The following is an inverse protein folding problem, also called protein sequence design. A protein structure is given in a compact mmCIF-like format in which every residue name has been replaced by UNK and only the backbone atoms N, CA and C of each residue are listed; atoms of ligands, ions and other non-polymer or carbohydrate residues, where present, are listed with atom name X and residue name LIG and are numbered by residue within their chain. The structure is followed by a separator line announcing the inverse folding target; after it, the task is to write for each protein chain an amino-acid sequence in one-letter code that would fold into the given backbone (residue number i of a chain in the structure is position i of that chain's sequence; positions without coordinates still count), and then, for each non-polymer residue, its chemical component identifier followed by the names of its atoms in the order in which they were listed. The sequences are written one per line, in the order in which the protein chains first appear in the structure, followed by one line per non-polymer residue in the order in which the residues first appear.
data_IF_688147224435
#
_entry.id   IF_688147224435
#
_cell.length_a   1.000
_cell.length_b   1.000
_cell.length_c   1.000
_cell.angle_alpha   90.00
_cell.angle_beta   90.00
_cell.angle_gamma   90.00
#
_symmetry.space_group_name_H-M   'P 1'
#
loop_
_entity.id
_entity.type
_entity.pdbx_description
1 polymer ?
#
# COMPACT_ATOMS: atom_id res chain seq x y z
N UNK A 1 7.56 18.81 17.61
CA UNK A 1 7.17 17.74 16.57
C UNK A 1 8.41 16.91 16.66
N UNK A 2 9.49 16.70 16.26
CA UNK A 2 10.34 16.04 16.07
C UNK A 2 10.27 14.75 17.53
N UNK A 3 9.72 15.58 18.56
CA UNK A 3 9.88 14.30 19.50
C UNK A 3 9.38 13.74 19.65
N UNK A 4 7.29 14.06 19.04
CA UNK A 4 6.83 13.33 19.39
C UNK A 4 7.26 11.74 18.16
N UNK A 5 7.31 12.12 16.84
CA UNK A 5 8.17 11.71 16.06
C UNK A 5 9.15 10.79 16.64
N UNK A 6 10.17 10.88 17.48
CA UNK A 6 11.09 10.06 17.27
C UNK A 6 10.41 8.91 18.58
N UNK A 7 9.63 9.51 19.41
CA UNK A 7 9.02 8.72 20.47
C UNK A 7 7.92 7.53 20.22
N UNK A 8 7.25 7.98 18.73
CA UNK A 8 6.72 7.13 17.72
C UNK A 8 7.51 5.97 17.03
N UNK A 9 8.85 6.74 16.85
CA UNK A 9 9.52 5.82 15.53
C UNK A 9 10.50 4.65 16.40
N UNK A 10 10.65 5.23 17.56
CA UNK A 10 11.80 4.10 18.46
C UNK A 10 10.78 3.54 19.72
N UNK A 11 9.22 3.37 19.30
CA UNK A 11 8.57 2.87 20.26
C UNK A 11 8.52 3.15 21.61
N UNK A 12 9.04 3.99 21.93
CA UNK A 12 8.58 4.95 23.15
C UNK A 12 6.90 5.30 23.67
N UNK A 13 6.22 5.63 22.22
CA UNK A 13 4.61 5.62 22.31
C UNK A 13 4.73 4.39 21.20
N UNK A 14 3.84 3.36 21.90
CA UNK A 14 3.18 2.45 21.03
C UNK A 14 2.00 3.09 20.25
N UNK A 15 1.83 1.47 18.88
CA UNK A 15 0.76 1.58 18.37
C UNK A 15 -0.66 1.08 19.05
N UNK A 16 -1.38 2.40 18.96
CA UNK A 16 -2.90 2.06 19.48
C UNK A 16 -2.80 3.13 20.96
N UNK A 17 -1.70 3.21 21.46
CA UNK A 17 -1.45 4.08 22.60
C UNK A 17 -2.01 5.34 22.80
N UNK A 18 -2.85 5.96 23.55
CA UNK A 18 -3.17 7.04 23.34
C UNK A 18 -2.26 8.63 24.24
N UNK A 19 -1.94 9.39 23.34
CA UNK A 19 -1.43 10.77 24.40
C UNK A 19 -2.07 11.13 24.78
N UNK A 20 -1.25 12.06 25.85
CA UNK A 20 -1.43 12.69 27.42
C UNK A 20 -2.76 13.73 26.65
N UNK A 21 -3.84 13.83 27.41
CA UNK A 21 -4.12 15.19 27.35
C UNK A 21 -3.70 16.39 26.33
N UNK A 22 -4.22 17.01 25.77
CA UNK A 22 -3.21 18.21 25.06
C UNK A 22 -2.88 19.32 25.94
N UNK A 23 -3.30 19.22 27.13
CA UNK A 23 -2.71 20.30 28.19
C UNK A 23 -2.08 19.79 28.80
N UNK A 24 -1.61 18.96 28.97
CA UNK A 24 -0.69 17.87 29.76
C UNK A 24 0.25 17.88 28.52
N UNK A 25 0.14 17.39 27.49
CA UNK A 25 0.99 17.61 26.68
C UNK A 25 1.81 18.68 25.79
N UNK A 26 1.29 19.50 25.92
CA UNK A 26 1.58 21.13 25.84
C UNK A 26 2.54 21.87 27.14
N UNK A 27 2.32 21.39 28.33
CA UNK A 27 3.21 22.08 29.24
C UNK A 27 4.39 20.89 29.22
N UNK A 28 4.10 19.45 28.82
CA UNK A 28 5.42 18.46 28.96
C UNK A 28 6.59 19.22 27.77
N UNK A 29 5.79 19.13 26.72
CA UNK A 29 6.51 19.92 25.89
C UNK A 29 7.16 21.38 25.42
N UNK A 30 6.20 22.30 26.15
CA UNK A 30 6.76 23.44 26.72
C UNK A 30 6.32 24.47 25.34
N UNK A 31 5.01 23.95 24.67
CA UNK A 31 4.45 24.85 23.39
C UNK A 31 3.10 25.18 23.77
N UNK A 32 2.92 26.28 23.72
CA UNK A 32 1.54 26.77 23.14
C UNK A 32 0.02 26.12 22.36
N UNK A 33 -0.82 26.21 23.15
CA UNK A 33 -1.68 25.10 22.66
C UNK A 33 -1.93 25.02 21.43
N UNK A 34 -1.69 26.20 20.50
CA UNK A 34 -2.39 26.35 19.51
C UNK A 34 -1.34 25.90 18.59
N UNK A 35 0.05 26.34 18.63
CA UNK A 35 1.19 25.60 18.12
C UNK A 35 1.10 23.77 18.14
N UNK A 36 0.97 23.17 19.58
CA UNK A 36 0.38 21.93 19.71
C UNK A 36 -0.14 21.00 18.71
N UNK A 37 -1.73 22.11 18.72
CA UNK A 37 -2.84 21.42 17.82
C UNK A 37 -2.65 20.98 16.23
N UNK A 38 -1.42 22.36 15.80
CA UNK A 38 -1.27 22.24 14.36
C UNK A 38 -0.21 21.41 14.55
N UNK A 39 0.54 21.12 15.39
CA UNK A 39 1.72 19.66 15.30
C UNK A 39 1.06 18.25 15.08
N UNK A 40 -0.07 18.46 16.17
CA UNK A 40 -0.93 17.01 16.33
C UNK A 40 -1.60 16.51 14.74
N UNK A 41 -2.39 17.77 14.21
CA UNK A 41 -3.05 17.73 12.83
C UNK A 41 -2.07 17.49 11.62
N UNK A 42 -0.72 17.85 11.98
CA UNK A 42 0.26 17.43 10.74
C UNK A 42 0.23 16.04 10.95
N UNK A 43 0.88 15.49 11.85
CA UNK A 43 1.23 14.03 12.62
C UNK A 43 0.09 13.36 12.15
N UNK A 44 -1.27 13.85 12.46
CA UNK A 44 -2.49 13.02 11.60
C UNK A 44 -2.52 13.01 10.51
N UNK A 45 -2.64 14.51 9.89
CA UNK A 45 -2.74 14.21 8.08
C UNK A 45 -1.15 13.71 7.44
N UNK A 46 -0.18 13.15 8.19
CA UNK A 46 0.91 11.91 8.11
C UNK A 46 0.62 10.84 8.32
N UNK A 47 -0.32 10.20 9.04
CA UNK A 47 -1.21 9.02 9.24
C UNK A 47 0.19 8.77 10.73
N UNK A 48 0.39 9.23 11.59
CA UNK A 48 1.22 9.09 12.92
C UNK A 48 0.42 9.26 13.67
N UNK A 49 -0.67 9.83 14.02
CA UNK A 49 -1.80 9.96 14.93
C UNK A 49 -2.84 9.65 14.19
N UNK A 50 -4.07 9.35 15.10
CA UNK A 50 -5.50 9.51 14.73
C UNK A 50 -6.14 10.31 16.04
N UNK A 51 -7.07 11.50 15.71
CA UNK A 51 -7.71 11.65 16.08
C UNK A 51 -9.51 10.44 16.58
N UNK A 52 -9.77 10.45 17.70
CA UNK A 52 -11.13 9.77 17.88
C UNK A 52 -12.19 10.79 19.10
N UNK A 53 -13.24 11.26 18.10
CA UNK A 53 -14.15 11.79 19.26
C UNK A 53 -14.29 11.70 20.27
N UNK A 54 -14.10 13.00 21.27
CA UNK A 54 -14.09 12.70 22.88
C UNK A 54 -13.11 12.42 23.65
N UNK A 55 -12.45 11.19 22.56
CA UNK A 55 -11.44 10.52 23.26
C UNK A 55 -9.95 11.08 23.35
N UNK A 56 -9.92 11.76 22.41
CA UNK A 56 -8.31 12.37 22.19
C UNK A 56 -7.44 11.83 21.18
N UNK A 57 -6.48 11.94 21.17
CA UNK A 57 -5.35 11.66 20.38
C UNK A 57 -4.56 10.07 20.68
N UNK A 58 -4.22 9.18 19.31
CA UNK A 58 -4.06 8.13 19.85
C UNK A 58 -2.68 7.80 18.01
N UNK A 59 -1.39 7.29 19.18
CA UNK A 59 -0.62 6.89 18.31
C UNK A 59 -1.51 6.20 17.33
N UNK A 60 -1.49 6.49 15.99
CA UNK A 60 -2.02 5.60 15.07
C UNK A 60 -0.92 3.88 14.59
N UNK A 61 -1.52 2.76 14.73
CA UNK A 61 -1.09 1.98 15.22
C UNK A 61 -0.05 1.39 13.81
N UNK A 62 0.44 2.68 13.22
CA UNK A 62 1.11 2.55 12.04
C UNK A 62 0.31 1.93 10.93
N UNK A 63 -0.78 1.97 10.79
CA UNK A 63 -1.96 2.03 9.77
C UNK A 63 -1.65 2.71 8.78
N UNK A 64 -0.88 2.48 7.60
CA UNK A 64 -0.65 3.57 6.39
C UNK A 64 -1.90 3.46 5.69
N UNK A 65 -2.12 4.66 6.02
CA UNK A 65 -3.73 5.62 5.29
C UNK A 65 -3.15 5.80 3.33
N UNK A 66 -3.25 4.62 2.79
CA UNK A 66 -3.29 4.50 1.69
C UNK A 66 -4.86 5.41 0.78
N UNK A 67 -4.69 6.43 0.25
CA UNK A 67 -5.97 7.11 -0.25
C UNK A 67 -5.68 7.60 -1.59
N UNK A 68 -6.78 6.60 -2.27
CA UNK A 68 -6.71 6.45 -3.86
C UNK A 68 -7.48 7.43 -4.37
N UNK A 69 -6.67 8.92 -4.46
CA UNK A 69 -7.23 9.86 -4.94
C UNK A 69 -7.14 10.26 -6.13
N UNK A 70 -6.64 9.37 -7.31
CA UNK A 70 -6.20 9.74 -8.54
C UNK A 70 -5.45 8.54 -9.40
N UNK A 71 -6.14 7.51 -9.63
CA UNK A 71 -5.58 6.22 -10.27
C UNK A 71 -4.88 5.50 -10.08
N UNK A 72 -4.52 4.18 -10.08
CA UNK A 72 -3.50 3.38 -9.52
C UNK A 72 -2.12 4.05 -9.46
N UNK A 73 -1.65 3.99 -8.58
CA UNK A 73 -0.40 4.34 -7.74
C UNK A 73 0.75 3.47 -6.87
N UNK A 74 1.67 3.13 -7.08
CA UNK A 74 2.31 2.28 -6.01
C UNK A 74 2.74 2.98 -4.90
N UNK A 75 3.02 2.24 -4.08
CA UNK A 75 3.34 1.87 -3.17
C UNK A 75 4.80 2.85 -2.45
N UNK A 76 5.40 2.19 -3.67
CA UNK A 76 6.98 3.01 -3.50
C UNK A 76 6.79 4.47 -3.49
N UNK A 77 6.00 5.16 -4.85
CA UNK A 77 5.69 6.61 -5.28
C UNK A 77 5.01 7.09 -4.24
N UNK A 78 3.75 6.33 -3.63
CA UNK A 78 2.89 7.31 -2.54
C UNK A 78 3.77 7.40 -1.32
N UNK A 79 4.53 6.74 -0.49
CA UNK A 79 5.62 7.18 0.48
C UNK A 79 6.14 7.86 0.23
N UNK A 80 6.79 7.89 -0.99
CA UNK A 80 7.79 8.98 -1.31
C UNK A 80 7.14 10.41 -1.36
N UNK A 81 5.82 10.49 -1.84
CA UNK A 81 5.36 11.77 -0.92
C UNK A 81 5.03 12.04 0.31
N UNK A 82 4.80 11.08 1.13
CA UNK A 82 4.49 11.05 2.65
C UNK A 82 6.15 11.12 3.45
N UNK A 83 7.03 11.40 2.73
CA UNK A 83 8.48 10.32 3.48
C UNK A 83 8.67 9.90 4.23
N UNK A 84 8.17 8.10 3.54
CA UNK A 84 8.24 7.20 4.04
C UNK A 84 9.38 6.43 3.13
N UNK A 85 10.36 5.18 4.15
CA UNK A 85 11.34 4.67 3.29
C UNK A 85 10.35 3.17 3.50
N UNK A 86 10.57 3.23 2.32
CA UNK A 86 10.48 1.87 1.46
C UNK A 86 11.25 1.09 1.05
N UNK A 87 11.36 -0.03 1.47
CA UNK A 87 11.69 -1.40 1.37
C UNK A 87 11.35 -2.70 0.62
N UNK A 88 11.63 -3.30 0.14
CA UNK A 88 10.91 -5.01 -0.88
C UNK A 88 11.86 -5.89 -0.06
N UNK A 89 11.26 -7.43 0.54
CA UNK A 89 12.00 -8.53 0.33
C UNK A 89 11.37 -9.04 -0.90
N UNK A 90 12.43 -9.43 -1.90
CA UNK A 90 11.80 -10.28 -2.93
C UNK A 90 11.47 -11.60 -2.02
N UNK A 91 10.32 -12.03 -3.04
CA UNK A 91 10.28 -13.86 -2.49
C UNK A 91 10.01 -14.63 -3.72
N UNK A 92 9.97 -14.06 -4.93
CA UNK A 92 9.72 -14.71 -6.45
C UNK A 92 9.96 -13.34 -7.62
N UNK A 93 10.85 -13.39 -8.75
CA UNK A 93 10.89 -13.08 -9.60
C UNK A 93 11.35 -13.89 -10.89
N UNK A 94 10.18 -14.29 -12.07
CA UNK A 94 10.26 -15.21 -13.12
C UNK A 94 9.26 -14.90 -13.93
N UNK A 95 10.22 -15.36 -15.02
CA UNK A 95 8.92 -15.73 -16.56
C UNK A 95 8.58 -17.22 -16.00
N UNK A 96 7.11 -17.50 -16.48
CA UNK A 96 6.67 -18.35 -16.23
C UNK A 96 5.31 -18.45 -17.45
N UNK A 97 4.66 -19.29 -17.61
CA UNK A 97 3.47 -19.65 -18.17
C UNK A 97 2.07 -18.75 -17.97
N UNK A 98 1.20 -18.14 -18.71
CA UNK A 98 0.27 -17.63 -17.65
C UNK A 98 -0.54 -18.45 -17.27
N UNK A 99 -1.42 -18.68 -16.14
CA UNK A 99 -2.35 -19.62 -16.12
C UNK A 99 -3.99 -19.13 -16.79
N UNK A 100 -5.03 -19.93 -17.07
CA UNK A 100 -5.95 -19.58 -17.61
C UNK A 100 -7.06 -18.33 -17.25
N UNK A 101 -6.82 -18.04 -15.80
CA UNK A 101 -7.51 -16.63 -15.71
C UNK A 101 -6.43 -15.47 -15.72
N UNK A 102 -5.36 -15.61 -15.73
CA UNK A 102 -4.67 -14.30 -16.05
C UNK A 102 -4.75 -14.21 -17.51
N UNK A 103 -4.21 -15.02 -18.34
CA UNK A 103 -4.12 -14.77 -19.67
C UNK A 103 -5.69 -13.91 -20.20
N UNK A 104 -6.89 -14.63 -19.75
CA UNK A 104 -8.21 -14.05 -19.91
C UNK A 104 -7.91 -12.26 -18.99
N UNK A 105 -7.48 -12.08 -18.03
CA UNK A 105 -7.81 -10.74 -17.56
C UNK A 105 -6.80 -10.11 -18.71
N UNK A 106 -5.28 -10.12 -18.75
CA UNK A 106 -4.60 -9.67 -19.73
C UNK A 106 -4.64 -9.51 -21.35
N UNK A 107 -5.31 -10.48 -21.10
CA UNK A 107 -6.24 -10.58 -22.99
C UNK A 107 -5.30 -11.28 -23.53
N UNK A 108 -4.33 -11.93 -23.31
CA UNK A 108 -3.15 -12.76 -24.33
C UNK A 108 -3.83 -14.15 -24.49
N UNK A 109 -2.90 -14.80 -25.79
CA UNK A 109 -2.65 -16.14 -25.44
C UNK A 109 -2.75 -17.07 -24.26
N UNK A 110 -3.53 -18.26 -24.10
CA UNK A 110 -2.73 -19.48 -23.16
C UNK A 110 -1.71 -19.43 -23.14
N UNK A 111 -0.92 -19.99 -22.05
CA UNK A 111 0.77 -19.90 -22.43
C UNK A 111 1.62 -19.07 -22.59
N UNK A 112 0.91 -17.70 -22.76
CA UNK A 112 1.99 -16.78 -22.84
C UNK A 112 2.91 -16.84 -21.80
N UNK A 113 4.36 -16.13 -22.00
CA UNK A 113 5.32 -15.69 -20.75
C UNK A 113 4.99 -14.81 -20.22
N UNK A 114 4.56 -14.79 -19.00
CA UNK A 114 4.23 -13.25 -18.07
C UNK A 114 5.29 -13.33 -17.14
N UNK A 115 5.53 -12.10 -16.86
CA UNK A 115 6.40 -12.09 -15.84
C UNK A 115 6.02 -11.62 -14.04
N UNK A 116 6.09 -13.28 -12.98
CA UNK A 116 5.74 -13.60 -11.71
C UNK A 116 6.71 -12.16 -10.80
N UNK A 117 5.88 -11.10 -10.23
CA UNK A 117 6.77 -10.81 -8.96
C UNK A 117 5.77 -10.63 -7.76
N UNK A 118 6.88 -11.67 -6.74
CA UNK A 118 6.33 -11.68 -5.16
C UNK A 118 7.15 -11.08 -4.46
N UNK A 119 6.63 -10.10 -3.42
CA UNK A 119 7.58 -9.29 -2.65
C UNK A 119 6.60 -9.00 -1.13
N UNK A 120 7.61 -9.16 -0.25
CA UNK A 120 7.00 -8.28 1.46
C UNK A 120 6.99 -7.24 1.28
N UNK A 121 5.99 -6.37 1.20
CA UNK A 121 6.45 -4.81 1.26
C UNK A 121 6.82 -4.13 2.53
N UNK A 122 7.63 -3.62 2.74
CA UNK A 122 8.58 -3.14 4.30
C UNK A 122 8.18 -1.53 4.33
N UNK A 123 7.34 -0.68 5.02
CA UNK A 123 7.06 0.79 5.13
C UNK A 123 8.03 0.81 7.02
N UNK A 124 8.62 1.53 6.63
CA UNK A 124 9.56 2.13 7.90
C UNK A 124 9.98 1.01 9.05
N UNK A 125 10.62 0.03 8.23
CA UNK A 125 11.21 -1.21 8.60
C UNK A 125 10.51 -2.58 9.22
N UNK A 126 9.26 -2.34 8.98
CA UNK A 126 7.67 -3.24 9.57
C UNK A 126 6.98 -3.71 8.05
N UNK A 127 6.97 -5.32 8.10
CA UNK A 127 6.06 -5.22 6.94
C UNK A 127 4.69 -5.26 7.22
N UNK A 128 4.34 -4.51 5.68
CA UNK A 128 3.05 -3.86 5.59
C UNK A 128 2.17 -4.99 4.48
N UNK A 129 2.83 -5.50 3.56
CA UNK A 129 1.89 -6.53 2.37
C UNK A 129 2.80 -7.26 1.90
N UNK A 130 1.81 -8.46 1.24
CA UNK A 130 2.40 -9.24 0.62
C UNK A 130 1.94 -9.03 -0.73
N UNK A 131 2.72 -8.43 -1.81
CA UNK A 131 2.19 -7.67 -2.93
C UNK A 131 2.64 -8.57 -4.17
N UNK A 132 1.68 -9.30 -4.88
CA UNK A 132 2.00 -10.52 -6.24
C UNK A 132 1.49 -9.30 -7.70
N UNK A 133 2.17 -9.32 -8.54
CA UNK A 133 2.15 -8.77 -9.62
C UNK A 133 2.21 -10.18 -10.34
N UNK A 134 1.51 -9.82 -11.80
CA UNK A 134 1.51 -11.01 -12.88
C UNK A 134 1.65 -9.79 -14.13
N UNK A 135 2.82 -9.54 -14.56
CA UNK A 135 2.95 -8.47 -15.86
C UNK A 135 2.94 -9.14 -17.28
N UNK A 136 2.02 -8.34 -18.23
CA UNK A 136 1.85 -9.20 -19.54
C UNK A 136 3.08 -9.58 -20.24
N UNK A 137 3.11 -10.30 -21.10
CA UNK A 137 3.71 -10.53 -22.17
C UNK A 137 5.04 -9.54 -22.49
N UNK A 138 4.59 -8.37 -23.02
CA UNK A 138 5.09 -7.67 -23.35
C UNK A 138 6.42 -6.72 -22.68
N UNK A 139 6.22 -7.10 -21.31
CA UNK A 139 6.97 -6.61 -20.01
C UNK A 139 7.82 -7.47 -19.98
N UNK A 140 7.92 -8.58 -19.62
CA UNK A 140 8.77 -9.88 -19.10
C UNK A 140 9.85 -9.78 -19.18
N UNK A 141 10.03 -9.75 -20.75
CA UNK A 141 11.46 -9.72 -20.71
C UNK A 141 12.59 -8.38 -20.20
N UNK A 142 11.79 -7.47 -20.17
CA UNK A 142 12.30 -6.00 -19.64
C UNK A 142 12.44 -5.97 -18.37
N UNK A 143 11.50 -7.24 -17.94
CA UNK A 143 11.56 -7.11 -16.46
C UNK A 143 12.68 -8.18 -15.21
N UNK A 144 12.77 -9.15 -15.92
CA UNK A 144 13.40 -9.75 -15.47
C UNK A 144 15.06 -9.74 -15.31
N UNK A 145 15.22 -8.49 -15.34
CA UNK A 145 17.14 -8.71 -14.91
C UNK A 145 16.92 -7.10 -13.88
N UNK A 146 15.77 -6.68 -13.28
CA UNK A 146 15.42 -5.72 -12.52
C UNK A 146 15.62 -6.13 -10.92
N UNK A 147 16.40 -5.66 -10.10
CA UNK A 147 16.36 -5.66 -8.71
C UNK A 147 15.47 -5.21 -8.17
N UNK A 148 14.56 -5.35 -8.07
CA UNK A 148 13.00 -5.50 -7.23
C UNK A 148 12.70 -5.34 -5.37
N UNK A 149 14.41 -5.38 -5.12
CA UNK A 149 14.22 -4.87 -3.96
C UNK A 149 14.53 -3.76 -3.47
N UNK A 150 14.84 -2.59 -4.15
CA UNK A 150 14.93 -1.35 -3.79
C UNK A 150 13.58 -0.58 -4.96
N UNK A 151 13.56 -1.32 -6.70
CA UNK A 151 13.33 -0.78 -7.65
C UNK A 151 11.67 -0.52 -7.27
N UNK A 152 11.03 0.90 -7.78
CA UNK A 152 9.61 0.80 -8.37
C UNK A 152 9.21 0.10 -9.25
N UNK A 153 8.47 -1.14 -8.97
CA UNK A 153 7.85 -1.61 -10.43
C UNK A 153 7.62 -0.62 -11.36
N UNK A 154 6.32 0.36 -10.54
CA UNK A 154 5.58 1.55 -12.02
C UNK A 154 7.03 2.47 -12.88
N UNK A 155 7.95 2.97 -11.64
CA UNK A 155 8.89 3.74 -12.43
C UNK A 155 9.68 3.27 -13.07
N UNK A 156 9.88 2.22 -12.99
CA UNK A 156 10.39 0.55 -14.18
C UNK A 156 9.77 0.77 -15.29
N UNK A 157 8.45 0.89 -15.21
CA UNK A 157 7.49 0.64 -16.44
C UNK A 157 7.53 1.77 -17.21
N UNK A 158 7.60 2.77 -16.27
CA UNK A 158 7.76 4.19 -17.32
C UNK A 158 8.44 4.46 -17.77
N UNK A 159 9.99 3.89 -17.64
CA UNK A 159 11.27 4.81 -17.97
C UNK A 159 11.64 3.41 -18.99
N UNK A 160 11.25 2.24 -18.88
CA UNK A 160 12.03 1.07 -19.96
C UNK A 160 10.91 1.10 -20.34
N UNK A 161 9.74 0.80 -20.17
CA UNK A 161 8.55 0.74 -21.17
C UNK A 161 7.81 1.62 -21.99
N UNK A 162 7.67 2.90 -20.96
CA UNK A 162 7.14 3.89 -21.55
C UNK A 162 5.21 3.53 -20.93
N UNK A 163 5.28 2.92 -19.83
CA UNK A 163 3.75 2.35 -19.62
C UNK A 163 3.43 3.18 -18.21
N UNK A 164 2.48 3.88 -18.19
CA UNK A 164 1.52 4.92 -17.28
C UNK A 164 0.42 4.15 -17.41
N UNK A 165 0.49 4.07 -16.01
CA UNK A 165 -0.83 3.34 -15.22
C UNK A 165 -1.98 4.09 -15.41
N UNK A 166 -3.16 4.26 -15.62
CA UNK A 166 -4.03 5.11 -15.91
C UNK A 166 -5.36 4.88 -15.41
N UNK A 167 -5.83 3.40 -15.24
CA UNK A 167 -6.89 2.97 -15.14
C UNK A 167 -6.89 1.48 -13.84
N UNK A 168 -7.60 0.74 -13.13
CA UNK A 168 -7.56 0.02 -12.28
C UNK A 168 -9.04 -0.40 -11.86
N UNK A 169 -9.36 -1.45 -11.98
CA UNK A 169 -10.44 -2.31 -12.01
C UNK A 169 -9.99 -3.04 -10.29
N UNK A 170 -10.82 -2.68 -9.50
CA UNK A 170 -10.32 -3.52 -8.23
C UNK A 170 -11.46 -4.26 -6.92
N UNK A 171 -11.09 -4.72 -6.23
CA UNK A 171 -11.97 -5.45 -5.48
C UNK A 171 -11.46 -5.83 -4.20
N UNK A 172 -11.89 -5.35 -3.04
CA UNK A 172 -11.63 -5.53 -2.12
C UNK A 172 -12.11 -6.60 -0.92
N UNK A 173 -11.53 -7.27 -0.09
CA UNK A 173 -12.12 -8.05 0.98
C UNK A 173 -11.33 -7.77 2.07
N UNK A 174 -12.24 -8.23 3.19
CA UNK A 174 -11.68 -8.74 4.34
C UNK A 174 -11.36 -10.26 4.61
N UNK A 175 -9.97 -10.70 4.65
CA UNK A 175 -9.37 -12.09 4.68
C UNK A 175 -8.65 -12.32 5.81
N UNK A 176 -8.29 -13.71 6.44
CA UNK A 176 -7.50 -13.97 7.11
C UNK A 176 -5.84 -14.89 7.07
N UNK A 177 -5.00 -14.17 7.74
CA UNK A 177 -3.71 -14.92 7.39
C UNK A 177 -3.81 -15.96 7.47
N UNK A 178 -2.88 -16.84 6.70
CA UNK A 178 -2.41 -17.74 6.31
C UNK A 178 -1.17 -18.11 7.05
N UNK A 179 -0.91 -19.96 6.91
CA UNK A 179 0.37 -19.94 7.62
C UNK A 179 1.48 -18.97 6.96
N UNK A 180 1.66 -19.03 5.75
CA UNK A 180 2.16 -18.51 5.00
C UNK A 180 2.36 -16.89 4.87
N UNK A 181 1.35 -16.30 4.44
CA UNK A 181 0.93 -14.82 5.20
C UNK A 181 1.40 -14.33 6.45
N UNK A 182 0.90 -15.25 7.29
CA UNK A 182 1.13 -14.63 8.92
C UNK A 182 3.07 -14.75 8.96
N UNK A 183 3.86 -15.49 8.68
CA UNK A 183 5.27 -15.74 8.51
C UNK A 183 5.69 -14.55 8.11
N UNK A 184 5.29 -14.73 6.50
CA UNK A 184 5.92 -13.21 5.63
C UNK A 184 5.50 -11.96 6.46
N UNK A 185 4.59 -11.98 6.87
CA UNK A 185 4.02 -10.93 7.41
C UNK A 185 4.04 -10.06 8.93
N UNK A 186 5.03 -11.16 9.50
CA UNK A 186 5.26 -10.82 11.05
C UNK A 186 4.00 -11.08 11.84
N UNK A 187 3.25 -11.28 11.39
CA UNK A 187 1.27 -12.03 12.11
C UNK A 187 1.10 -13.31 12.62
N UNK A 188 0.34 -13.40 13.49
CA UNK A 188 -0.01 -14.51 13.88
C UNK A 188 -0.94 -15.24 12.74
N UNK A 189 -1.06 -16.36 12.52
CA UNK A 189 -2.23 -17.41 11.83
C UNK A 189 -3.72 -16.64 12.31
N UNK A 190 -4.65 -16.37 11.57
CA UNK A 190 -5.55 -16.01 11.34
C UNK A 190 -6.09 -14.36 11.77
N UNK A 191 -4.50 -14.05 11.89
CA UNK A 191 -4.90 -12.25 11.81
C UNK A 191 -5.58 -11.71 10.64
N UNK A 192 -6.36 -10.46 10.33
CA UNK A 192 -7.08 -9.46 9.82
C UNK A 192 -5.88 -9.03 8.71
N UNK A 193 -6.79 -9.70 7.59
CA UNK A 193 -5.95 -8.90 6.56
C UNK A 193 -6.62 -8.23 5.02
N UNK A 194 -6.30 -7.02 4.86
CA UNK A 194 -7.10 -7.22 3.60
C UNK A 194 -6.56 -7.19 2.37
N UNK A 195 -7.52 -7.81 1.18
CA UNK A 195 -6.78 -8.33 0.14
C UNK A 195 -7.18 -7.55 -0.69
N UNK A 196 -6.83 -6.74 -1.52
CA UNK A 196 -7.16 -6.02 -2.60
C UNK A 196 -6.74 -6.43 -4.25
N UNK A 197 -7.28 -6.67 -4.96
CA UNK A 197 -7.42 -7.68 -5.67
C UNK A 197 -7.32 -6.50 -7.32
N UNK A 198 -6.61 -6.15 -8.05
CA UNK A 198 -6.95 -5.41 -9.13
C UNK A 198 -6.21 -5.76 -10.82
N UNK A 199 -7.21 -5.49 -11.61
CA UNK A 199 -6.42 -5.35 -13.25
C UNK A 199 -6.32 -4.14 -13.59
N UNK A 200 -4.97 -3.50 -13.76
CA UNK A 200 -4.37 -2.68 -14.15
C UNK A 200 -4.24 -2.23 -15.47
N UNK A 201 -4.44 -1.25 -16.15
CA UNK A 201 -4.89 -1.13 -17.76
C UNK A 201 -3.88 0.40 -17.65
N UNK A 202 -3.11 0.24 -18.85
CA UNK A 202 -2.17 1.46 -19.31
C UNK A 202 -2.97 2.58 -19.80
N UNK A 203 -2.08 3.90 -20.35
CA UNK A 203 -2.48 4.68 -21.44
C UNK A 203 -3.32 4.60 -22.37
N UNK A 204 -3.23 3.38 -22.81
CA UNK A 204 -4.21 3.14 -24.27
C UNK A 204 -5.32 2.09 -23.58
N UNK A 205 -5.55 1.58 -22.59
CA UNK A 205 -6.92 0.87 -22.16
C UNK A 205 -6.52 -0.67 -22.31
N UNK A 206 -5.00 -0.58 -22.45
CA UNK A 206 -4.54 -2.15 -22.60
C UNK A 206 -4.21 -2.92 -20.82
N UNK A 207 -5.10 -3.67 -20.49
CA UNK A 207 -4.18 -4.50 -19.50
C UNK A 207 -2.75 -4.79 -19.70
N UNK A 208 -1.95 -4.19 -18.59
CA UNK A 208 -1.19 -4.94 -18.49
C UNK A 208 -0.53 -5.85 -17.17
N UNK A 209 -1.10 -5.47 -15.93
CA UNK A 209 -0.62 -6.34 -14.44
C UNK A 209 -1.97 -6.73 -14.25
N UNK A 210 -2.11 -8.02 -13.32
CA UNK A 210 -2.75 -8.22 -12.22
C UNK A 210 -2.11 -8.13 -10.95
N UNK A 211 -2.87 -7.84 -10.21
CA UNK A 211 -2.33 -7.64 -8.96
C UNK A 211 -3.31 -8.50 -7.64
N UNK A 212 -2.03 -8.25 -6.82
CA UNK A 212 -2.76 -9.59 -5.19
C UNK A 212 -2.10 -8.87 -4.56
N UNK A 213 -2.81 -7.86 -3.48
CA UNK A 213 -2.22 -7.25 -2.26
C UNK A 213 -2.98 -7.85 -0.84
N UNK A 214 -2.00 -8.69 -0.02
CA UNK A 214 -2.19 -8.66 1.36
C UNK A 214 -1.92 -7.77 1.99
N UNK A 215 -2.67 -7.00 2.61
CA UNK A 215 -2.53 -5.81 3.26
C UNK A 215 -2.39 -6.26 4.93
N UNK A 216 -1.21 -6.12 5.79
CA UNK A 216 -2.02 -5.99 7.17
C UNK A 216 -3.41 -5.27 7.56
N UNK A 217 -4.31 -5.72 8.21
CA UNK A 217 -5.23 -4.96 8.51
C UNK A 217 -5.12 -4.16 9.91
N UNK A 218 -3.92 -3.68 11.04
CA UNK A 218 -3.89 -3.30 11.99
C UNK A 218 -3.07 -1.90 10.99
N UNK A 219 -2.58 -2.19 9.99
CA UNK A 219 -1.58 -0.88 9.33
C UNK A 219 -1.98 -0.58 8.14
N UNK A 220 -2.36 -1.20 7.69
CA UNK A 220 -3.29 -0.31 5.77
C UNK A 220 -4.65 -0.37 6.50
N UNK A 221 -4.78 0.87 5.93
CA UNK A 221 -6.45 1.38 5.48
C UNK A 221 -6.87 1.75 4.25
N UNK A 222 -7.81 1.22 3.36
CA UNK A 222 -8.02 1.45 2.40
C UNK A 222 -9.15 2.96 2.87
N UNK A 223 -9.00 4.61 1.78
CA UNK A 223 -9.78 5.33 1.71
C UNK A 223 -9.86 5.75 0.75
N UNK A 224 -10.95 6.05 -0.21
CA UNK A 224 -11.92 6.42 -1.25
C UNK A 224 -12.61 7.69 -1.49
N UNK A 225 -12.88 8.13 -2.43
CA UNK A 225 -13.88 9.29 -2.22
C UNK A 225 -15.06 8.63 -3.44
N UNK A 226 -16.07 8.41 -2.89
CA UNK A 226 -17.34 8.08 -3.50
C UNK A 226 -18.30 9.11 -4.01
N UNK A 227 -18.38 9.28 -5.37
CA UNK A 227 -19.13 10.93 -6.03
C UNK A 227 -20.04 10.38 -6.43
N UNK A 228 -21.58 10.78 -6.14
CA UNK A 228 -22.60 10.90 -6.68
C UNK A 228 -22.89 11.39 -8.07
N UNK A 229 -23.53 10.63 -8.92
CA UNK A 229 -23.49 10.63 -9.94
C UNK A 229 -22.94 10.48 -11.10
N UNK A 230 -21.87 9.54 -10.71
CA UNK A 230 -21.00 8.93 -11.25
C UNK A 230 -21.85 7.88 -11.87
N UNK A 231 -21.70 7.83 -13.59
CA UNK A 231 -22.85 6.82 -14.34
C UNK A 231 -21.49 5.21 -13.87
N UNK A 232 -22.01 4.21 -13.29
CA UNK A 232 -21.79 2.97 -13.10
C UNK A 232 -22.01 2.27 -14.14
N UNK A 233 -20.84 2.13 -15.19
CA UNK A 233 -20.88 1.20 -16.08
C UNK A 233 -20.74 -0.41 -15.51
N UNK A 234 -21.81 -1.26 -15.66
CA UNK A 234 -21.85 -2.60 -15.20
C UNK A 234 -20.72 -2.88 -15.97
N UNK A 235 -19.58 -3.79 -16.04
CA UNK A 235 -18.80 -4.63 -17.19
C UNK A 235 -19.68 -5.73 -17.75
N UNK A 236 -19.66 -5.45 -19.25
CA UNK A 236 -20.58 -6.64 -20.05
C UNK A 236 -20.07 -7.95 -19.41
N UNK A 237 -21.15 -9.08 -19.02
CA UNK A 237 -21.28 -9.87 -18.91
C UNK A 237 -20.57 -11.22 -19.80
#
# INVERSE_FOLDING_TARGET
MRRLETDIATGRLTPGERLAPERQLGARLEVARNTLRRALADLAARGLLVSRDRSGWFVNGGAVTIETVSGPQGLTDWAAIHGLAVSSKVCNARIRPAREAEARALRVPLDSEVFELERVRIVEGVPLSLDQSVLAPRLATSLAHVDFSGASLYQTLRTANGIEPSRAECMLRAVIADRRSAELLELTVGDPLLELSETVFDQYGEPFEIALHLNRGDRYAFRTTVVAGGVWERPAS
#
